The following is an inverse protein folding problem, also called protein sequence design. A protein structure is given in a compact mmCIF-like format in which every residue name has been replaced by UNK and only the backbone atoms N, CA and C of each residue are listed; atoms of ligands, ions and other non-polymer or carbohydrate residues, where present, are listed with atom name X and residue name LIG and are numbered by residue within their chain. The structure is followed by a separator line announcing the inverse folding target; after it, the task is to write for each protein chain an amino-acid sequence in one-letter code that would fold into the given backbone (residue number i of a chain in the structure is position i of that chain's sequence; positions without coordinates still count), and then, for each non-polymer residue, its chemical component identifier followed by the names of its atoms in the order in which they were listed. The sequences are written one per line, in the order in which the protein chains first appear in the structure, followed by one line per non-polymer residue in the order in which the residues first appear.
data_IF_847505868579
#
_entry.id   IF_847505868579
#
_cell.length_a   1.000
_cell.length_b   1.000
_cell.length_c   1.000
_cell.angle_alpha   90.00
_cell.angle_beta   90.00
_cell.angle_gamma   90.00
#
_symmetry.space_group_name_H-M   'P 1'
#
loop_
_entity.id
_entity.type
_entity.pdbx_description
1 polymer ?
#
# COMPACT_ATOMS: atom_id res chain seq x y z
N UNK A 1 -16.22 13.81 1.58
CA UNK A 1 -16.63 12.77 0.75
C UNK A 1 -15.59 11.59 1.15
N UNK A 2 -16.42 10.09 0.46
CA UNK A 2 -15.94 9.17 1.22
C UNK A 2 -15.50 8.57 -0.25
N UNK A 3 -13.97 7.90 -0.25
CA UNK A 3 -13.69 7.20 -1.27
C UNK A 3 -13.14 5.83 -1.01
N UNK A 4 -13.37 4.72 -1.84
CA UNK A 4 -13.03 3.25 -1.83
C UNK A 4 -12.02 3.21 -2.81
N UNK A 5 -10.87 2.41 -2.63
CA UNK A 5 -9.66 2.47 -3.27
C UNK A 5 -10.11 0.73 -3.31
N UNK A 6 -10.12 0.55 -4.68
CA UNK A 6 -9.86 -1.39 -4.30
C UNK A 6 -8.77 -1.62 -4.94
N UNK A 7 -7.95 -2.67 -4.41
CA UNK A 7 -6.44 -3.20 -4.34
C UNK A 7 -5.73 -1.90 -3.70
N UNK A 8 -4.64 -2.67 -2.94
CA UNK A 8 -4.42 -1.72 -1.83
C UNK A 8 -2.55 -1.87 -2.16
N UNK A 9 -2.37 -2.16 -3.55
CA UNK A 9 -0.88 -2.06 -3.65
C UNK A 9 -0.16 -0.60 -4.32
N UNK A 10 0.64 -0.05 -4.81
CA UNK A 10 1.22 1.16 -5.04
C UNK A 10 0.21 2.44 -5.35
N UNK A 11 -0.20 1.86 -6.38
CA UNK A 11 -1.71 3.06 -7.14
C UNK A 11 -3.11 2.96 -6.02
N UNK A 12 -3.43 2.12 -5.60
CA UNK A 12 -4.75 2.24 -4.73
C UNK A 12 -3.97 2.62 -3.74
N UNK A 13 -2.74 2.73 -2.68
CA UNK A 13 -2.25 3.14 -1.87
C UNK A 13 -2.31 4.86 -1.96
N UNK A 14 -1.51 5.61 -3.24
CA UNK A 14 -1.08 6.42 -4.04
C UNK A 14 -2.61 7.26 -4.07
N UNK A 15 -3.28 6.78 -4.81
CA UNK A 15 -4.65 7.20 -4.58
C UNK A 15 -5.37 8.17 -3.43
N UNK A 16 -5.75 6.99 -2.44
CA UNK A 16 -6.11 7.61 -1.09
C UNK A 16 -4.95 8.24 -0.45
N UNK A 17 -3.79 8.22 -0.27
CA UNK A 17 -3.11 9.00 0.31
C UNK A 17 -3.30 10.55 -0.19
N UNK A 18 -3.18 10.54 -1.82
CA UNK A 18 -3.61 11.96 -2.76
C UNK A 18 -5.21 12.49 -2.66
N UNK A 19 -5.87 11.80 -1.85
CA UNK A 19 -7.39 12.64 -2.03
C UNK A 19 -7.40 13.01 -0.40
N UNK A 20 -6.11 11.98 0.53
CA UNK A 20 -6.42 13.20 2.08
C UNK A 20 -5.17 14.51 2.15
N UNK A 21 -4.91 14.42 0.96
CA UNK A 21 -3.39 15.49 0.34
C UNK A 21 -4.14 16.62 0.21
N UNK A 22 -5.45 16.08 -1.16
CA UNK A 22 -5.57 17.43 -1.60
C UNK A 22 -7.44 17.68 -0.55
N UNK A 23 -7.96 17.14 0.03
CA UNK A 23 -9.24 17.27 0.84
C UNK A 23 -8.65 16.43 2.20
N UNK A 24 -8.01 17.09 3.26
CA UNK A 24 -7.95 15.90 4.57
C UNK A 24 -9.14 15.70 5.50
N UNK A 25 -10.67 15.97 4.55
CA UNK A 25 -11.70 15.10 5.83
C UNK A 25 -12.31 14.63 4.75
N UNK A 26 -11.55 13.68 3.79
CA UNK A 26 -11.79 12.60 3.24
C UNK A 26 -11.46 11.29 3.69
N UNK A 27 -12.85 11.10 3.73
CA UNK A 27 -12.55 9.39 4.88
C UNK A 27 -12.03 8.83 3.21
N UNK A 28 -11.19 7.66 3.43
CA UNK A 28 -11.04 6.85 2.92
C UNK A 28 -10.76 5.21 3.41
N UNK A 29 -11.27 4.24 2.32
CA UNK A 29 -11.11 2.70 2.62
C UNK A 29 -10.39 2.16 1.62
N UNK A 30 -9.21 1.46 2.09
CA UNK A 30 -8.80 0.59 0.93
C UNK A 30 -9.57 -1.24 0.78
N UNK A 31 -9.93 -1.99 0.13
CA UNK A 31 -10.01 -2.75 0.30
C UNK A 31 -8.97 -4.19 -0.77
N UNK A 32 -8.41 -5.18 0.12
CA UNK A 32 -7.45 -5.66 -0.46
C UNK A 32 -8.12 -7.39 -0.07
N UNK A 33 -7.55 -7.97 -1.48
CA UNK A 33 -7.83 -9.36 -0.93
C UNK A 33 -7.31 -10.13 -0.28
N UNK A 34 -5.61 -9.50 -0.19
CA UNK A 34 -4.57 -10.28 0.48
C UNK A 34 -4.38 -9.62 1.79
N UNK A 35 -3.66 -10.82 2.56
CA UNK A 35 -2.89 -9.93 3.93
C UNK A 35 -2.07 -9.10 3.99
N UNK A 36 -1.10 -8.72 3.03
CA UNK A 36 -0.20 -8.07 2.65
C UNK A 36 -0.61 -6.60 2.17
N UNK A 37 -1.29 -5.71 2.51
CA UNK A 37 -1.44 -4.41 1.81
C UNK A 37 0.11 -3.69 1.92
N UNK A 38 0.47 -2.79 0.46
CA UNK A 38 1.74 -2.22 -0.17
C UNK A 38 2.57 -3.53 -0.02
N UNK A 39 2.55 -4.24 -0.27
CA UNK A 39 3.18 -5.20 -0.33
C UNK A 39 4.66 -5.30 -2.05
N UNK A 40 6.13 -4.82 -1.76
CA UNK A 40 6.47 -4.04 -3.11
C UNK A 40 7.57 -5.48 -3.71
N UNK A 41 6.34 -6.06 -4.52
CA UNK A 41 6.16 -7.50 -5.45
C UNK A 41 7.84 -7.45 -6.23
N UNK A 42 8.09 -6.32 -6.94
CA UNK A 42 9.19 -5.94 -7.36
C UNK A 42 10.39 -6.08 -7.07
N UNK A 43 10.53 -6.37 -5.56
CA UNK A 43 11.73 -6.83 -4.91
C UNK A 43 12.02 -8.15 -4.48
N UNK A 44 10.69 -9.39 -4.96
CA UNK A 44 11.13 -10.26 -4.58
C UNK A 44 12.18 -11.20 -5.60
N UNK A 45 12.70 -10.72 -6.50
CA UNK A 45 13.67 -11.22 -6.98
C UNK A 45 14.98 -11.01 -6.07
N UNK A 46 15.40 -9.88 -5.88
CA UNK A 46 16.52 -9.81 -4.64
C UNK A 46 16.45 -10.50 -3.42
N UNK A 47 15.31 -10.45 -2.89
CA UNK A 47 14.71 -11.68 -2.00
C UNK A 47 15.13 -12.98 -1.88
N UNK A 48 14.90 -13.28 -3.03
CA UNK A 48 15.12 -14.76 -3.26
C UNK A 48 16.53 -15.03 -3.57
N UNK A 49 17.05 -14.40 -4.18
CA UNK A 49 18.78 -13.91 -4.37
C UNK A 49 19.26 -13.98 -3.38
N UNK A 50 19.22 -13.74 -2.63
CA UNK A 50 19.64 -13.17 -1.12
C UNK A 50 20.34 -12.23 -0.48
N UNK A 51 20.49 -10.88 -1.74
CA UNK A 51 21.02 -9.98 -1.90
C UNK A 51 20.56 -9.07 -0.88
N UNK A 52 18.99 -9.27 -0.24
CA UNK A 52 18.03 -8.45 1.00
C UNK A 52 17.59 -9.90 1.49
N UNK A 53 17.86 -9.93 2.57
CA UNK A 53 17.35 -11.62 3.14
C UNK A 53 15.63 -11.26 3.72
N UNK A 54 15.18 -10.01 3.86
CA UNK A 54 13.96 -9.91 4.52
C UNK A 54 13.21 -8.94 3.40
N UNK A 55 11.96 -8.91 3.58
CA UNK A 55 10.97 -8.17 3.18
C UNK A 55 10.37 -7.18 3.99
N UNK A 56 10.22 -6.41 3.56
CA UNK A 56 9.79 -5.05 4.53
C UNK A 56 8.31 -5.10 3.83
N UNK A 57 7.15 -5.07 4.30
CA UNK A 57 6.03 -4.20 3.59
C UNK A 57 6.40 -2.58 3.52
N UNK A 58 6.04 -2.02 2.60
CA UNK A 58 5.98 -0.89 2.21
C UNK A 58 5.32 0.38 3.26
N UNK A 59 5.57 0.09 4.60
CA UNK A 59 4.63 1.32 5.46
C UNK A 59 3.65 1.84 5.38
N UNK A 60 2.61 0.83 5.05
CA UNK A 60 0.92 1.29 5.72
C UNK A 60 1.35 0.86 7.66
N UNK A 61 1.40 1.55 8.11
CA UNK A 61 1.19 2.45 9.52
C UNK A 61 0.53 1.53 10.12
N UNK A 62 0.77 0.72 11.08
CA UNK A 62 0.00 0.24 12.03
C UNK A 62 -0.04 1.01 12.76
N UNK A 63 -0.93 2.02 13.01
CA UNK A 63 -1.87 2.84 13.34
C UNK A 63 -3.28 3.61 13.10
#
# INVERSE_FOLDING_TARGET
MHVVCVGGSDAGISAGLRARELDPSTEVTVVVAGAYPNFSICGITVVVAGAYPNFSICGIWTA
#
